data_IF_036464184020
#
_entry.id   IF_036464184020
#
_cell.length_a   1.000
_cell.length_b   1.000
_cell.length_c   1.000
_cell.angle_alpha   90.00
_cell.angle_beta   90.00
_cell.angle_gamma   90.00
#
_symmetry.space_group_name_H-M   'P 1'
#
loop_
_entity.id
_entity.type
_entity.pdbx_description
1 polymer ?
#
# COMPACT_ATOMS: atom_id res chain seq x y z
N UNK A 1 5.24 -11.02 7.28
CA UNK A 1 4.92 -9.56 8.41
C UNK A 1 3.29 -9.60 8.97
N UNK A 2 2.96 -9.23 10.03
CA UNK A 2 1.92 -8.89 10.75
C UNK A 2 1.51 -7.30 10.17
N UNK A 3 0.13 -7.18 10.43
CA UNK A 3 -0.61 -5.72 10.14
C UNK A 3 0.17 -4.66 10.83
N UNK A 4 0.09 -5.18 12.08
CA UNK A 4 0.48 -4.12 13.81
C UNK A 4 1.70 -4.09 13.70
N UNK A 5 2.51 -4.83 12.97
CA UNK A 5 4.29 -4.67 12.91
C UNK A 5 4.50 -3.83 12.19
N UNK A 6 3.72 -3.50 10.69
CA UNK A 6 4.01 -2.48 9.67
C UNK A 6 3.77 -1.04 10.09
N UNK A 7 2.54 -1.60 10.31
CA UNK A 7 2.20 0.31 11.29
C UNK A 7 2.79 0.38 11.95
N UNK A 8 3.33 0.00 13.08
CA UNK A 8 4.95 0.42 13.86
C UNK A 8 6.32 0.83 13.32
N UNK A 9 6.60 -0.28 12.11
CA UNK A 9 7.53 0.38 11.31
C UNK A 9 7.54 1.39 10.26
N UNK A 10 6.20 1.45 10.15
CA UNK A 10 6.11 2.71 8.88
C UNK A 10 5.38 3.94 9.81
N UNK A 11 5.43 3.94 10.72
CA UNK A 11 4.83 5.33 11.74
C UNK A 11 3.31 5.23 11.14
N UNK A 12 2.43 4.55 10.05
CA UNK A 12 1.09 4.87 9.90
C UNK A 12 0.58 3.52 10.68
N UNK A 13 -1.33 4.24 10.87
CA UNK A 13 -2.08 4.29 11.53
C UNK A 13 -2.91 2.99 11.02
N UNK A 14 -3.39 1.67 11.63
CA UNK A 14 -4.02 0.67 11.71
C UNK A 14 -5.05 0.73 11.23
N UNK A 15 -5.49 2.39 11.49
CA UNK A 15 -6.88 2.10 10.46
C UNK A 15 -6.78 2.93 9.29
N UNK A 16 -5.88 3.22 8.91
CA UNK A 16 -4.94 2.93 7.38
C UNK A 16 -5.06 1.95 6.55
N UNK A 17 -4.15 0.98 7.16
CA UNK A 17 -3.46 0.01 6.83
C UNK A 17 -4.74 -1.26 6.69
N UNK A 18 -5.37 -1.24 7.68
CA UNK A 18 -6.64 -2.39 7.24
C UNK A 18 -7.83 -2.04 6.75
N UNK A 19 -7.81 -0.98 6.22
CA UNK A 19 -9.15 -1.15 4.90
C UNK A 19 -8.36 -1.46 3.77
N UNK A 20 -6.97 -1.35 3.93
CA UNK A 20 -6.17 -1.47 1.91
C UNK A 20 -5.65 -3.12 1.96
N UNK A 21 -5.52 -4.14 3.00
CA UNK A 21 -5.64 -5.25 2.88
C UNK A 21 -6.60 -5.77 3.41
N UNK A 22 -7.88 -5.32 3.57
CA UNK A 22 -8.99 -6.31 3.54
C UNK A 22 -10.21 -5.73 1.68
N UNK A 23 -9.17 -4.75 0.89
CA UNK A 23 -10.01 -4.04 -0.09
C UNK A 23 -11.08 -3.71 0.23
N UNK A 24 -11.41 -3.09 1.26
CA UNK A 24 -12.58 -2.35 1.72
C UNK A 24 -12.73 -0.46 1.16
N UNK A 25 -11.10 -0.32 1.04
CA UNK A 25 -10.73 0.82 0.20
C UNK A 25 -9.51 0.55 -0.24
N UNK A 26 -9.41 1.31 -1.93
CA UNK A 26 -8.61 1.42 -2.55
C UNK A 26 -7.55 2.74 -2.77
N UNK A 27 -7.87 3.60 -2.05
CA UNK A 27 -7.10 4.96 -1.66
C UNK A 27 -5.96 5.15 -0.88
N UNK A 28 -4.96 5.11 -0.98
CA UNK A 28 -3.87 5.46 0.16
C UNK A 28 -3.30 6.85 -0.15
N UNK A 29 -2.47 7.53 1.25
CA UNK A 29 -1.91 8.81 0.92
C UNK A 29 -0.81 8.67 0.20
N UNK A 30 0.36 8.99 -0.65
CA UNK A 30 1.35 8.82 -1.13
C UNK A 30 2.90 9.03 -0.39
N UNK A 31 2.02 10.03 0.80
CA UNK A 31 3.36 9.88 2.17
C UNK A 31 3.04 8.77 3.21
N UNK A 32 1.66 8.15 3.55
CA UNK A 32 1.82 6.88 3.81
C UNK A 32 2.60 5.45 2.57
N UNK A 33 2.32 5.92 1.74
CA UNK A 33 2.74 4.70 0.72
C UNK A 33 4.43 4.67 0.47
N UNK A 34 5.24 6.28 1.17
CA UNK A 34 6.54 6.52 1.02
C UNK A 34 6.91 5.79 2.27
N UNK A 35 6.28 5.91 3.76
CA UNK A 35 6.55 5.17 4.63
C UNK A 35 6.33 3.87 5.17
N UNK A 36 5.69 3.40 4.26
CA UNK A 36 5.53 1.70 3.84
C UNK A 36 7.01 1.50 3.29
N UNK A 37 7.06 1.86 1.84
CA UNK A 37 8.68 1.61 1.39
C UNK A 37 9.52 1.71 2.04
N UNK A 38 9.84 2.69 2.55
CA UNK A 38 10.68 2.51 3.93
C UNK A 38 11.34 1.48 5.09
N UNK A 39 10.02 1.60 5.82
CA UNK A 39 9.81 0.50 6.94
C UNK A 39 9.89 -0.86 5.69
N UNK A 40 9.85 -0.95 4.40
CA UNK A 40 10.37 -2.39 3.82
C UNK A 40 11.17 -2.19 2.71
N UNK A 41 12.18 -1.07 3.44
CA UNK A 41 13.48 -1.07 2.55
C UNK A 41 13.33 -1.14 1.25
N UNK A 42 12.43 -1.09 0.89
CA UNK A 42 11.94 -0.61 -0.77
C UNK A 42 12.52 0.53 -1.71
N UNK A 43 13.07 0.62 -2.55
CA UNK A 43 13.91 1.44 -3.05
C UNK A 43 13.26 2.03 -4.36
N UNK A 44 12.35 0.94 -5.27
CA UNK A 44 11.69 0.66 -6.23
C UNK A 44 10.30 1.26 -5.69
N UNK A 45 10.00 2.27 -6.30
CA UNK A 45 7.84 2.58 -6.23
C UNK A 45 7.60 1.30 -7.34
N UNK A 46 7.83 1.10 -7.96
CA UNK A 46 7.39 -0.22 -9.23
C UNK A 46 7.13 -1.37 -8.31
N UNK A 47 7.88 -1.69 -7.44
CA UNK A 47 7.58 -2.62 -6.06
C UNK A 47 6.34 -3.08 -5.51
N UNK A 48 5.67 -1.60 -5.34
CA UNK A 48 4.83 -1.42 -4.40
C UNK A 48 3.26 -1.07 -5.48
N UNK A 49 3.51 -0.05 -6.29
CA UNK A 49 2.60 -0.13 -7.39
C UNK A 49 2.72 0.08 -8.67
N UNK A 50 2.00 -0.55 -9.32
CA UNK A 50 1.85 -0.56 -10.56
C UNK A 50 0.59 0.00 -11.81
N UNK A 51 1.07 0.55 -12.47
CA UNK A 51 -0.56 0.79 -13.56
C UNK A 51 -0.63 -0.24 -14.18
N UNK A 52 -1.76 -0.31 -13.88
CA UNK A 52 -2.73 -1.59 -15.23
C UNK A 52 -3.43 -0.97 -15.82
N UNK A 53 -3.19 -1.13 -17.08
CA UNK A 53 -3.97 -1.10 -18.76
C UNK A 53 -4.90 -1.87 -18.45
N UNK A 54 -6.46 -1.70 -17.84
CA UNK A 54 -7.23 -1.98 -18.06
C UNK A 54 -7.92 -1.62 -19.56
N UNK A 55 -7.59 -3.05 -20.13
CA UNK A 55 -8.17 -3.65 -21.48
C UNK A 55 -9.56 -3.59 -20.81
N UNK A 56 -10.59 -2.57 -21.48
CA UNK A 56 -11.91 -2.83 -21.29
C UNK A 56 -12.36 -4.14 -21.93
N UNK A 57 -12.62 -5.51 -21.20
CA UNK A 57 -13.33 -6.60 -21.69
C UNK A 57 -14.79 -6.56 -22.14
N UNK A 58 -14.28 -5.95 -23.31
CA UNK A 58 -15.73 -5.63 -23.92
C UNK A 58 -15.88 -7.05 -25.25
N UNK A 59 -16.49 -7.93 -23.72
CA UNK A 59 -17.39 -9.35 -24.23
C UNK A 59 -18.55 -9.52 -24.24
#
# INVERSE_FOLDING_TARGET
MKLRELSRLADVQISALSPLVNNKKKRIDVGHLKRIAEALDITDMNELIKIENIEDDTN
#
